data_IF_972681795127
#
_entry.id   IF_972681795127
#
_cell.length_a   1.000
_cell.length_b   1.000
_cell.length_c   1.000
_cell.angle_alpha   90.00
_cell.angle_beta   90.00
_cell.angle_gamma   90.00
#
_symmetry.space_group_name_H-M   'P 1'
#
loop_
_entity.id
_entity.type
_entity.pdbx_description
1 polymer ?
#
# COMPACT_ATOMS: atom_id res chain seq x y z
N UNK A 1 25.86 26.88 -72.48
CA UNK A 1 25.28 27.70 -70.89
C UNK A 1 24.76 29.12 -70.94
N UNK A 2 24.74 29.68 -72.00
CA UNK A 2 24.41 31.24 -72.25
C UNK A 2 22.99 31.43 -72.59
N UNK A 3 22.25 29.93 -72.63
CA UNK A 3 20.88 29.83 -73.17
C UNK A 3 19.48 30.31 -71.86
N UNK A 4 20.38 29.70 -71.10
CA UNK A 4 19.44 29.31 -69.52
C UNK A 4 19.33 30.75 -68.34
N UNK A 5 20.11 31.38 -68.69
CA UNK A 5 20.23 32.77 -67.59
C UNK A 5 19.27 33.75 -67.91
N UNK A 6 18.63 34.07 -68.66
CA UNK A 6 17.69 34.87 -69.44
C UNK A 6 15.96 34.77 -68.76
N UNK A 7 15.86 33.03 -69.16
CA UNK A 7 15.31 32.34 -68.87
C UNK A 7 14.99 31.91 -67.29
N UNK A 8 15.77 31.63 -66.15
CA UNK A 8 16.16 31.80 -64.96
C UNK A 8 15.51 33.61 -64.32
N UNK A 9 16.37 34.16 -65.08
CA UNK A 9 15.82 35.95 -64.89
C UNK A 9 14.43 36.45 -64.82
N UNK A 10 13.35 35.61 -65.99
CA UNK A 10 11.81 35.60 -66.01
C UNK A 10 11.66 35.52 -64.90
N UNK A 11 12.03 34.00 -64.13
CA UNK A 11 11.04 33.50 -63.12
C UNK A 11 11.20 34.09 -61.57
N UNK A 12 12.47 35.49 -61.96
CA UNK A 12 12.40 35.74 -60.81
C UNK A 12 11.79 37.33 -60.33
N UNK A 13 11.08 37.75 -61.02
CA UNK A 13 10.65 39.27 -60.88
C UNK A 13 9.88 38.98 -59.81
N UNK A 14 10.49 39.39 -58.79
CA UNK A 14 9.69 39.43 -57.55
C UNK A 14 9.40 40.96 -57.78
N UNK A 15 8.07 41.40 -57.35
CA UNK A 15 7.51 42.95 -56.83
C UNK A 15 8.27 43.43 -55.90
N UNK A 16 8.98 44.60 -56.59
CA UNK A 16 9.43 46.17 -55.26
C UNK A 16 8.13 46.70 -54.54
N UNK A 17 8.20 46.59 -53.38
CA UNK A 17 7.39 47.40 -53.00
C UNK A 17 7.61 49.06 -52.52
N UNK A 18 6.36 49.70 -52.23
CA UNK A 18 6.64 50.88 -52.01
C UNK A 18 7.87 51.50 -51.26
N UNK A 19 8.25 50.89 -50.28
CA UNK A 19 9.45 51.10 -49.57
C UNK A 19 10.75 50.90 -49.76
N UNK A 20 11.19 50.26 -51.37
CA UNK A 20 12.02 49.95 -51.88
C UNK A 20 12.56 48.18 -51.28
N UNK A 21 11.93 47.74 -50.59
CA UNK A 21 12.03 46.14 -50.25
C UNK A 21 11.92 45.59 -51.10
N UNK A 22 11.91 44.02 -51.65
CA UNK A 22 11.11 43.18 -51.79
C UNK A 22 9.99 43.04 -51.07
N UNK A 23 8.84 42.60 -52.16
CA UNK A 23 7.29 41.90 -51.76
C UNK A 23 7.83 40.84 -50.94
N UNK A 24 7.28 40.78 -50.03
CA UNK A 24 7.09 39.71 -49.03
C UNK A 24 4.89 39.21 -49.25
N UNK A 25 4.93 38.49 -49.36
CA UNK A 25 3.84 37.88 -49.25
C UNK A 25 3.29 36.54 -49.04
N UNK A 26 4.74 36.16 -48.04
CA UNK A 26 4.47 35.11 -47.69
C UNK A 26 3.74 35.13 -46.01
N UNK A 27 2.86 36.29 -45.45
CA UNK A 27 2.55 36.45 -44.46
C UNK A 27 0.83 36.17 -44.68
N UNK A 28 0.33 36.45 -46.33
CA UNK A 28 -0.92 36.32 -46.87
C UNK A 28 -1.19 35.14 -47.00
N UNK A 29 0.33 34.52 -47.62
CA UNK A 29 -0.10 33.01 -47.94
C UNK A 29 -0.27 31.74 -46.98
N UNK A 30 0.28 32.17 -46.01
CA UNK A 30 0.25 31.53 -44.10
C UNK A 30 -0.88 31.40 -43.35
N UNK A 31 -1.20 33.10 -44.10
CA UNK A 31 -2.74 33.27 -42.84
C UNK A 31 -3.81 32.12 -43.02
N UNK A 32 -4.41 31.63 -44.49
CA UNK A 32 -4.84 30.44 -44.63
C UNK A 32 -4.72 29.18 -43.95
N UNK A 33 -3.65 28.86 -43.78
CA UNK A 33 -2.92 27.75 -42.94
C UNK A 33 -3.00 27.77 -41.76
N UNK A 34 -2.60 29.24 -40.89
CA UNK A 34 -2.62 29.77 -39.32
C UNK A 34 -4.39 29.43 -39.36
N UNK A 35 -5.27 29.55 -39.84
CA UNK A 35 -6.61 29.62 -39.58
C UNK A 35 -7.40 28.34 -39.41
N UNK A 36 -6.81 27.60 -40.55
CA UNK A 36 -7.00 25.89 -40.44
C UNK A 36 -6.32 24.90 -39.15
N UNK A 37 -5.23 25.35 -39.04
CA UNK A 37 -4.87 24.76 -37.97
C UNK A 37 -5.12 25.55 -36.33
N UNK A 38 -5.38 26.60 -36.33
CA UNK A 38 -6.06 27.73 -35.56
C UNK A 38 -7.14 26.79 -34.97
N UNK A 39 -8.42 26.58 -35.99
CA UNK A 39 -9.68 25.68 -35.80
C UNK A 39 -9.35 24.32 -35.92
N UNK A 40 -8.16 23.35 -35.88
CA UNK A 40 -8.35 22.05 -35.97
C UNK A 40 -8.00 22.30 -34.43
N UNK A 41 -7.30 23.34 -34.26
CA UNK A 41 -6.94 23.18 -32.38
C UNK A 41 -7.80 23.04 -31.41
N UNK A 42 -8.13 24.31 -31.62
CA UNK A 42 -9.27 24.85 -30.71
C UNK A 42 -10.53 23.84 -30.61
N UNK A 43 -10.86 22.64 -32.22
CA UNK A 43 -11.86 21.90 -32.33
C UNK A 43 -11.60 20.60 -31.39
N UNK A 44 -10.35 20.78 -31.21
CA UNK A 44 -9.30 19.21 -30.29
C UNK A 44 -9.76 19.48 -29.45
N UNK A 45 -9.27 20.39 -29.09
CA UNK A 45 -8.93 20.61 -26.83
C UNK A 45 -10.09 20.90 -26.84
N UNK A 46 -11.28 21.80 -27.11
CA UNK A 46 -12.68 21.42 -26.79
C UNK A 46 -13.56 20.40 -26.34
N UNK A 47 -12.87 19.28 -27.95
CA UNK A 47 -13.71 17.84 -27.49
C UNK A 47 -12.99 17.09 -26.40
N UNK A 48 -11.48 17.45 -26.29
CA UNK A 48 -10.70 16.73 -25.52
C UNK A 48 -11.50 16.85 -23.67
N UNK A 49 -11.16 18.23 -23.60
CA UNK A 49 -12.45 18.87 -22.50
C UNK A 49 -13.74 18.71 -22.06
N UNK A 50 -14.57 18.02 -23.42
CA UNK A 50 -15.68 17.32 -23.30
C UNK A 50 -15.84 16.16 -23.20
N UNK A 51 -14.80 15.12 -23.48
CA UNK A 51 -14.83 14.14 -23.33
C UNK A 51 -14.33 13.44 -22.03
N UNK A 52 -13.24 14.11 -21.53
CA UNK A 52 -12.69 13.80 -20.24
C UNK A 52 -13.21 15.27 -18.81
N UNK A 53 -14.20 14.75 -18.11
CA UNK A 53 -14.86 16.09 -17.24
C UNK A 53 -13.71 15.96 -16.31
N UNK A 54 -12.40 15.31 -15.88
CA UNK A 54 -11.54 16.00 -15.15
C UNK A 54 -10.36 16.22 -15.72
N UNK A 55 -10.65 17.34 -16.78
CA UNK A 55 -9.91 17.75 -17.18
C UNK A 55 -10.35 19.36 -17.99
N UNK A 56 -9.38 20.14 -17.12
CA UNK A 56 -9.96 21.65 -17.92
C UNK A 56 -9.19 22.54 -19.18
N UNK A 57 -10.03 23.21 -19.88
CA UNK A 57 -9.52 23.24 -21.25
C UNK A 57 -8.45 23.52 -21.53
N UNK A 58 -7.34 24.26 -20.42
CA UNK A 58 -6.08 24.95 -20.11
C UNK A 58 -5.44 23.84 -19.64
N UNK A 59 -5.32 22.29 -19.63
CA UNK A 59 -5.14 21.40 -19.03
C UNK A 59 -4.96 20.50 -20.62
N UNK A 60 -6.56 20.84 -21.38
CA UNK A 60 -6.37 19.90 -22.61
C UNK A 60 -5.62 20.18 -23.97
N UNK A 61 -5.11 21.95 -23.34
CA UNK A 61 -4.62 22.18 -24.19
C UNK A 61 -2.61 22.42 -24.27
N UNK A 62 -2.69 22.00 -22.96
CA UNK A 62 -1.28 21.73 -22.29
C UNK A 62 -0.77 20.12 -23.08
N UNK A 63 -1.83 19.13 -22.99
CA UNK A 63 -1.79 18.14 -23.56
C UNK A 63 -1.30 18.32 -24.54
N UNK A 64 -1.58 19.06 -25.45
CA UNK A 64 -1.57 19.40 -26.94
C UNK A 64 -0.42 20.21 -26.72
N UNK A 65 0.49 20.65 -26.05
CA UNK A 65 1.40 22.20 -26.53
C UNK A 65 2.07 22.21 -27.87
N UNK A 66 2.61 21.19 -28.47
CA UNK A 66 3.47 20.67 -29.19
C UNK A 66 2.54 21.75 -30.50
N UNK A 67 1.29 21.56 -30.36
CA UNK A 67 0.26 21.85 -31.57
C UNK A 67 -0.17 23.59 -31.68
N UNK A 68 0.63 23.90 -30.37
CA UNK A 68 0.82 25.26 -30.64
C UNK A 68 2.01 26.24 -31.35
N UNK A 69 2.94 24.97 -31.79
CA UNK A 69 4.19 25.69 -32.45
C UNK A 69 3.50 25.52 -34.00
N UNK A 70 2.07 25.00 -34.46
CA UNK A 70 1.81 25.28 -35.81
C UNK A 70 1.48 26.63 -35.94
N UNK A 71 0.88 27.59 -34.66
CA UNK A 71 0.16 28.49 -34.82
C UNK A 71 1.10 29.70 -34.63
N UNK A 72 2.38 29.61 -34.81
CA UNK A 72 3.66 30.68 -34.77
C UNK A 72 3.67 31.03 -36.05
N UNK A 73 3.53 32.59 -35.91
CA UNK A 73 3.77 32.41 -37.69
C UNK A 73 5.29 33.18 -37.97
N UNK A 74 6.25 33.52 -37.36
CA UNK A 74 7.74 34.01 -36.71
C UNK A 74 8.60 32.91 -36.56
N UNK A 75 8.23 31.58 -36.09
CA UNK A 75 9.31 30.38 -35.36
C UNK A 75 8.75 28.87 -36.18
N UNK A 76 8.54 29.24 -37.65
CA UNK A 76 7.91 28.33 -38.76
C UNK A 76 8.75 27.26 -38.63
N UNK A 77 9.95 26.73 -38.11
CA UNK A 77 10.77 26.00 -38.54
C UNK A 77 10.32 24.65 -37.22
N UNK A 78 9.60 25.45 -35.97
CA UNK A 78 9.05 24.40 -34.84
C UNK A 78 7.74 24.12 -35.33
N UNK A 79 7.45 24.03 -36.42
CA UNK A 79 6.25 23.22 -36.63
C UNK A 79 6.77 22.23 -37.45
N UNK A 80 7.92 21.82 -37.36
CA UNK A 80 8.52 20.29 -38.00
C UNK A 80 8.36 19.22 -36.65
N UNK A 81 8.36 20.07 -35.57
CA UNK A 81 7.84 18.98 -34.28
C UNK A 81 6.91 18.51 -33.79
N UNK A 82 5.36 19.19 -34.14
CA UNK A 82 4.33 18.72 -34.59
C UNK A 82 4.51 17.87 -35.55
N UNK A 83 4.32 18.32 -36.61
CA UNK A 83 4.22 17.48 -38.09
C UNK A 83 5.08 16.20 -37.58
N UNK A 84 6.71 15.99 -37.26
CA UNK A 84 7.26 14.74 -37.27
C UNK A 84 6.48 13.84 -36.21
N UNK A 85 5.98 14.46 -34.78
CA UNK A 85 4.84 13.37 -34.04
C UNK A 85 3.73 13.13 -34.39
N UNK A 86 3.01 14.19 -35.68
CA UNK A 86 1.87 13.23 -36.35
C UNK A 86 2.44 12.56 -37.62
N UNK A 87 3.18 12.55 -37.77
CA UNK A 87 3.65 11.73 -38.84
C UNK A 87 4.01 10.09 -38.07
N UNK A 88 4.39 10.24 -36.77
CA UNK A 88 4.30 8.58 -35.57
C UNK A 88 3.42 8.85 -35.50
N UNK A 89 2.26 9.25 -35.29
CA UNK A 89 0.72 8.89 -34.86
C UNK A 89 0.57 8.20 -35.87
N UNK A 90 0.54 7.86 -37.52
CA UNK A 90 -0.25 7.89 -38.26
C UNK A 90 0.95 6.61 -38.59
N UNK A 91 2.02 6.52 -38.07
CA UNK A 91 2.75 5.01 -37.97
C UNK A 91 3.53 5.72 -39.71
N UNK A 92 3.62 6.28 -40.14
CA UNK A 92 4.88 6.96 -41.33
C UNK A 92 6.18 6.82 -41.05
N UNK A 93 6.32 7.31 -39.97
CA UNK A 93 7.74 6.81 -39.33
C UNK A 93 7.63 6.66 -38.01
N UNK A 94 8.81 5.52 -37.71
CA UNK A 94 8.42 4.61 -36.63
C UNK A 94 9.76 5.95 -35.48
N UNK A 95 9.21 6.55 -34.65
CA UNK A 95 9.94 7.34 -33.58
C UNK A 95 10.13 6.85 -32.68
N UNK A 96 9.51 5.50 -32.34
CA UNK A 96 9.94 4.80 -31.00
C UNK A 96 11.58 4.10 -30.30
N UNK A 97 12.67 4.32 -31.24
CA UNK A 97 13.41 3.92 -30.78
C UNK A 97 13.96 5.23 -29.91
N UNK A 98 13.67 6.36 -30.92
CA UNK A 98 14.07 8.13 -30.24
C UNK A 98 13.43 8.03 -28.63
N UNK A 99 12.00 7.85 -28.48
CA UNK A 99 11.24 7.91 -27.54
C UNK A 99 11.80 7.16 -26.81
N UNK A 100 12.16 5.99 -26.91
CA UNK A 100 12.62 5.00 -26.32
C UNK A 100 13.61 5.47 -25.37
N UNK A 101 14.77 5.72 -26.49
CA UNK A 101 16.06 6.26 -25.89
C UNK A 101 16.36 7.79 -25.31
N UNK A 102 15.11 8.82 -25.40
CA UNK A 102 14.96 10.22 -25.00
C UNK A 102 14.28 9.75 -23.42
N UNK A 103 13.25 8.67 -23.29
CA UNK A 103 12.57 8.29 -21.97
C UNK A 103 13.81 7.68 -21.27
N UNK A 104 14.38 6.49 -21.95
CA UNK A 104 15.89 6.06 -21.22
C UNK A 104 16.84 6.96 -20.17
N UNK A 105 17.15 7.90 -21.34
CA UNK A 105 18.00 9.67 -20.04
C UNK A 105 17.03 10.06 -19.17
N UNK A 106 15.87 10.34 -19.62
CA UNK A 106 15.07 11.12 -18.89
C UNK A 106 14.74 10.27 -17.57
N UNK A 107 14.25 9.10 -17.66
CA UNK A 107 13.77 8.30 -16.65
C UNK A 107 15.28 7.63 -15.48
N UNK A 108 16.17 7.69 -16.43
CA UNK A 108 17.36 7.53 -15.43
C UNK A 108 17.71 8.59 -14.79
N UNK A 109 17.45 9.40 -15.10
CA UNK A 109 17.90 10.95 -14.48
C UNK A 109 16.65 11.37 -13.06
N UNK A 110 15.51 10.82 -13.44
CA UNK A 110 14.32 10.53 -12.57
C UNK A 110 13.50 9.57 -11.85
N UNK A 111 14.39 8.62 -12.39
CA UNK A 111 14.26 7.10 -11.50
C UNK A 111 14.94 6.92 -10.23
N UNK A 112 15.67 7.78 -9.63
CA UNK A 112 16.79 8.01 -8.50
C UNK A 112 15.64 8.60 -7.30
N UNK A 113 15.58 9.69 -7.61
CA UNK A 113 14.18 10.86 -7.03
C UNK A 113 12.74 10.35 -6.87
N UNK A 114 12.03 9.97 -8.10
CA UNK A 114 10.99 9.64 -8.04
C UNK A 114 10.87 7.88 -7.52
N UNK A 115 11.77 7.11 -7.35
CA UNK A 115 11.59 6.23 -6.63
C UNK A 115 11.93 6.29 -5.00
N UNK A 116 12.63 6.92 -4.47
CA UNK A 116 13.08 7.62 -3.23
C UNK A 116 11.65 8.09 -2.76
N UNK A 117 10.62 9.35 -3.67
CA UNK A 117 9.88 9.59 -3.39
C UNK A 117 8.56 8.34 -3.22
N UNK A 118 8.77 7.80 -4.03
CA UNK A 118 7.49 6.72 -4.14
C UNK A 118 7.49 6.13 -3.37
N UNK A 119 8.97 5.00 -2.52
CA UNK A 119 9.02 4.48 -1.37
C UNK A 119 8.55 5.53 -0.14
N UNK A 120 9.14 6.54 -0.01
CA UNK A 120 8.53 7.40 1.15
C UNK A 120 7.26 7.82 1.27
N UNK A 121 6.43 7.58 0.24
CA UNK A 121 4.91 7.94 -0.09
C UNK A 121 4.12 6.66 0.69
N UNK A 122 4.01 5.65 0.33
CA UNK A 122 4.34 4.24 0.55
C UNK A 122 4.63 4.46 2.32
N UNK A 123 5.71 4.24 2.82
CA UNK A 123 5.84 4.28 4.16
C UNK A 123 5.02 5.41 5.08
N UNK A 124 5.10 6.57 4.42
CA UNK A 124 4.15 7.66 5.05
C UNK A 124 2.43 7.29 5.09
N UNK A 125 1.96 6.51 3.75
CA UNK A 125 0.74 6.19 4.45
C UNK A 125 0.39 5.28 4.99
N UNK A 126 1.17 4.29 4.96
CA UNK A 126 1.46 3.47 5.97
C UNK A 126 1.26 3.12 7.57
N UNK A 127 2.78 4.49 7.83
CA UNK A 127 2.79 5.18 9.05
C UNK A 127 1.43 6.12 9.55
N UNK A 128 0.79 6.91 8.78
CA UNK A 128 -0.69 7.31 8.75
C UNK A 128 -1.77 6.39 9.05
N UNK A 129 -1.82 5.62 8.10
CA UNK A 129 -3.02 4.51 8.61
C UNK A 129 -2.85 3.87 9.08
N UNK A 130 -1.89 3.69 10.18
CA UNK A 130 -1.60 3.08 11.41
C UNK A 130 -1.30 3.79 13.06
N UNK A 131 -1.56 5.50 12.71
CA UNK A 131 -1.77 5.79 13.57
C UNK A 131 -2.97 6.46 13.97
N UNK A 132 -4.19 6.63 12.30
CA UNK A 132 -5.18 6.99 12.61
C UNK A 132 -5.99 5.07 13.08
N UNK A 133 -5.42 4.43 12.85
CA UNK A 133 -6.12 2.85 13.32
C UNK A 133 -6.97 2.54 11.51
N UNK A 134 -6.56 3.45 11.15
CA UNK A 134 -7.27 2.64 9.64
C UNK A 134 -6.85 1.51 8.74
N UNK A 135 -5.35 1.28 9.28
CA UNK A 135 -5.53 0.05 8.55
C UNK A 135 -5.18 -1.12 9.41
N UNK A 136 -5.40 -0.85 10.74
CA UNK A 136 -6.55 -1.86 11.64
C UNK A 136 -8.22 -2.35 11.15
N UNK A 137 -8.68 -1.28 10.96
CA UNK A 137 -10.00 -0.98 10.47
C UNK A 137 -10.06 -1.76 9.18
N UNK A 138 -9.12 -1.63 7.88
CA UNK A 138 -9.57 -1.95 7.24
C UNK A 138 -9.30 -3.50 6.96
N UNK A 139 -8.34 -4.01 7.79
CA UNK A 139 -7.81 -5.19 8.28
C UNK A 139 -8.82 -6.27 8.26
N UNK A 140 -9.16 -5.87 9.78
CA UNK A 140 -10.29 -6.38 10.50
C UNK A 140 -11.63 -6.48 10.00
N UNK A 141 -12.06 -5.20 9.27
CA UNK A 141 -13.76 -5.04 9.04
C UNK A 141 -14.07 -5.45 7.46
N UNK A 142 -14.54 -6.52 7.16
CA UNK A 142 -14.64 -7.18 5.98
C UNK A 142 -16.14 -6.84 5.13
N UNK A 143 -16.29 -5.67 6.21
CA UNK A 143 -18.00 -5.28 5.25
C UNK A 143 -17.51 -3.72 4.67
N UNK A 144 -16.87 -2.97 4.83
CA UNK A 144 -16.66 -1.88 3.85
C UNK A 144 -16.23 -2.33 2.22
N UNK A 145 -16.45 -1.92 1.55
CA UNK A 145 -16.42 -2.66 0.28
C UNK A 145 -15.35 -1.48 -0.81
N UNK A 146 -14.72 -1.24 -0.04
CA UNK A 146 -13.23 -0.45 -0.82
C UNK A 146 -12.09 -1.39 -0.86
N UNK A 147 -11.77 -2.77 0.18
CA UNK A 147 -11.05 -3.93 0.47
C UNK A 147 -11.20 -4.64 -0.79
N UNK A 148 -10.46 -4.72 -2.17
CA UNK A 148 -9.79 -5.31 -2.88
C UNK A 148 -9.41 -6.97 -2.25
N UNK A 149 -10.41 -7.79 -2.41
CA UNK A 149 -10.10 -9.02 -2.04
C UNK A 149 -9.84 -9.57 -3.25
N UNK A 150 -8.52 -11.23 -3.90
CA UNK A 150 -8.44 -11.20 -4.39
C UNK A 150 -8.92 -12.77 -4.85
N UNK A 151 -8.78 -13.72 -3.57
CA UNK A 151 -9.10 -15.10 -3.31
C UNK A 151 -10.19 -15.16 -2.69
N UNK A 152 -11.48 -14.14 -2.17
CA UNK A 152 -12.67 -14.19 -1.58
C UNK A 152 -12.59 -15.37 -0.65
N UNK A 153 -11.41 -15.33 -0.01
CA UNK A 153 -11.05 -15.90 1.46
C UNK A 153 -10.37 -15.15 2.40
N UNK A 154 -10.89 -14.91 3.47
CA UNK A 154 -10.46 -13.48 4.38
C UNK A 154 -9.30 -14.28 5.20
N UNK A 155 -7.78 -13.63 4.66
CA UNK A 155 -6.51 -14.45 5.36
C UNK A 155 -6.46 -14.67 6.69
N UNK A 156 -6.85 -13.66 7.56
CA UNK A 156 -6.65 -13.17 8.96
C UNK A 156 -7.76 -14.51 9.43
N UNK A 157 -8.98 -14.02 9.33
CA UNK A 157 -9.77 -15.14 9.88
C UNK A 157 -9.06 -16.82 9.38
N UNK A 158 -8.68 -17.06 8.53
CA UNK A 158 -7.86 -18.37 8.02
C UNK A 158 -6.77 -18.54 8.95
N UNK A 159 -6.08 -17.73 9.13
CA UNK A 159 -4.58 -17.59 9.84
C UNK A 159 -5.51 -17.50 11.60
N UNK A 160 -6.04 -17.19 11.62
CA UNK A 160 -6.23 -17.06 13.27
C UNK A 160 -7.41 -18.19 13.87
N UNK A 161 -7.86 -18.95 12.56
CA UNK A 161 -8.61 -20.08 13.12
C UNK A 161 -7.63 -21.46 12.59
N UNK A 162 -5.99 -21.26 11.89
CA UNK A 162 -5.48 -22.25 11.92
C UNK A 162 -4.56 -21.89 13.25
N UNK A 163 -4.46 -20.98 13.69
CA UNK A 163 -3.40 -20.80 14.87
C UNK A 163 -4.34 -21.23 16.46
N UNK A 164 -5.67 -20.71 16.35
CA UNK A 164 -6.37 -21.86 17.33
C UNK A 164 -6.76 -23.17 17.31
N UNK A 165 -6.59 -22.95 16.17
CA UNK A 165 -6.50 -24.94 15.50
C UNK A 165 -5.12 -25.45 16.26
N UNK A 166 -4.07 -24.99 15.95
CA UNK A 166 -2.89 -25.66 16.23
C UNK A 166 -2.73 -25.13 17.93
N UNK A 167 -3.18 -24.33 18.69
CA UNK A 167 -3.35 -24.04 19.64
C UNK A 167 -3.57 -25.19 20.98
N UNK A 168 -4.73 -24.86 20.68
CA UNK A 168 -6.03 -25.92 21.11
C UNK A 168 -5.71 -27.66 21.18
N UNK A 169 -5.84 -28.53 19.61
CA UNK A 169 -5.38 -29.39 19.34
C UNK A 169 -4.69 -29.96 19.50
N UNK A 170 -3.01 -29.31 19.34
CA UNK A 170 -1.85 -29.83 19.41
C UNK A 170 -1.25 -29.18 20.76
N UNK A 171 -1.50 -27.78 20.93
CA UNK A 171 -0.26 -27.12 22.03
C UNK A 171 -0.96 -27.64 23.46
N UNK A 172 -2.47 -27.03 23.74
CA UNK A 172 -2.97 -27.72 25.15
C UNK A 172 -2.92 -28.97 25.51
N UNK A 173 -2.83 -29.89 24.70
CA UNK A 173 -2.69 -31.33 24.94
C UNK A 173 -1.25 -31.69 25.82
N UNK A 174 -0.05 -30.96 25.17
CA UNK A 174 1.23 -31.01 25.50
C UNK A 174 1.80 -30.36 26.56
N UNK A 175 0.81 -29.14 27.05
CA UNK A 175 0.81 -28.69 28.35
C UNK A 175 0.18 -29.41 29.27
N UNK A 176 -0.56 -30.61 29.38
CA UNK A 176 -1.23 -30.81 30.69
C UNK A 176 -0.94 -31.34 31.64
N UNK A 177 0.39 -31.30 31.66
CA UNK A 177 1.25 -31.78 32.87
C UNK A 177 1.20 -30.58 33.37
N UNK A 178 2.08 -29.57 32.87
CA UNK A 178 2.84 -28.30 33.63
C UNK A 178 1.17 -27.46 34.20
N UNK A 179 -0.03 -27.57 33.56
CA UNK A 179 -1.35 -27.50 33.38
C UNK A 179 -1.43 -27.57 35.26
N UNK A 180 -1.94 -29.33 35.17
CA UNK A 180 -2.16 -30.20 36.20
C UNK A 180 -1.02 -29.32 37.49
N UNK A 181 0.37 -29.18 37.50
CA UNK A 181 1.43 -28.84 38.42
C UNK A 181 0.90 -27.46 38.77
N UNK A 182 0.55 -26.61 38.34
CA UNK A 182 -0.03 -24.76 38.45
C UNK A 182 -0.97 -25.37 39.42
N UNK A 183 -2.54 -25.71 38.81
CA UNK A 183 -3.62 -26.38 39.42
C UNK A 183 -3.18 -26.49 40.50
N UNK A 184 -2.92 -27.90 40.68
CA UNK A 184 -2.16 -28.06 41.94
C UNK A 184 -1.64 -27.50 42.74
N UNK A 185 -0.76 -26.82 42.84
CA UNK A 185 0.25 -25.81 43.52
C UNK A 185 -0.86 -24.85 43.97
N UNK A 186 -1.70 -24.21 42.64
CA UNK A 186 -2.94 -23.24 43.38
C UNK A 186 -3.99 -23.51 44.29
N UNK A 187 -4.16 -24.91 44.32
CA UNK A 187 -5.26 -25.56 44.96
C UNK A 187 -4.78 -25.75 46.28
N UNK A 188 -3.55 -26.59 46.68
CA UNK A 188 -2.21 -26.31 47.69
C UNK A 188 -2.37 -24.85 48.54
N UNK A 189 -2.15 -24.10 48.15
CA UNK A 189 -1.55 -22.87 48.49
C UNK A 189 -3.00 -22.22 48.89
N UNK A 190 -3.77 -22.73 48.30
CA UNK A 190 -5.91 -22.02 48.61
C UNK A 190 -6.02 -22.64 49.65
N UNK A 191 -5.55 -24.33 49.69
CA UNK A 191 -6.15 -24.77 50.86
C UNK A 191 -5.02 -24.55 52.39
N UNK A 192 -4.16 -24.24 52.37
CA UNK A 192 -3.23 -23.54 53.76
C UNK A 192 -3.56 -22.47 53.77
N UNK A 193 -3.82 -21.40 52.75
CA UNK A 193 -4.22 -20.21 53.18
C UNK A 193 -5.50 -20.22 53.74
N UNK A 194 -6.30 -21.14 53.36
CA UNK A 194 -7.78 -20.72 54.32
C UNK A 194 -7.92 -21.13 55.32
N UNK A 195 -8.51 -19.34 55.88
CA UNK A 195 -8.90 -20.35 57.67
C UNK A 195 -9.91 -21.54 57.74
N UNK A 196 -10.67 -21.63 56.51
CA UNK A 196 -11.71 -22.26 56.71
C UNK A 196 -11.59 -23.89 56.72
N UNK A 197 -9.78 -24.36 55.90
CA UNK A 197 -9.30 -25.38 55.80
C UNK A 197 -8.93 -25.66 56.85
N UNK A 198 -8.64 -24.90 57.99
CA UNK A 198 -7.60 -24.74 59.49
C UNK A 198 -8.60 -24.94 60.46
N UNK A 199 -10.25 -24.56 60.62
CA UNK A 199 -10.92 -25.03 61.30
C UNK A 199 -11.85 -26.50 60.86
N UNK A 200 -11.36 -27.20 60.02
CA UNK A 200 -12.06 -28.27 59.85
C UNK A 200 -11.22 -29.78 60.37
N UNK A 201 -10.16 -29.44 60.53
CA UNK A 201 -9.90 -30.94 61.78
C UNK A 201 -10.10 -31.08 63.24
N UNK A 202 -11.37 -30.40 62.63
CA UNK A 202 -12.34 -30.17 64.50
C UNK A 202 -13.58 -30.83 64.61
N UNK A 203 -14.17 -31.02 63.42
CA UNK A 203 -15.77 -30.84 63.47
C UNK A 203 -16.52 -32.44 62.77
N UNK A 204 -17.08 -32.98 63.90
CA UNK A 204 -17.33 -34.02 62.88
C UNK A 204 -18.58 -34.48 62.05
N UNK A 205 -19.03 -34.81 61.05
CA UNK A 205 -20.02 -34.47 59.84
C UNK A 205 -20.03 -33.83 58.24
N UNK A 206 -19.12 -34.12 57.79
CA UNK A 206 -18.57 -34.03 56.51
C UNK A 206 -19.56 -33.95 55.64
N UNK A 207 -20.48 -34.20 55.70
CA UNK A 207 -21.29 -34.55 54.18
C UNK A 207 -21.46 -33.13 53.19
N UNK A 208 -22.01 -32.20 54.10
CA UNK A 208 -22.08 -30.79 53.20
C UNK A 208 -20.90 -30.35 52.50
N UNK A 209 -19.59 -31.01 52.65
CA UNK A 209 -18.43 -30.48 51.95
C UNK A 209 -17.70 -30.90 50.95
N UNK A 210 -18.23 -31.97 50.51
CA UNK A 210 -18.57 -32.53 49.06
C UNK A 210 -18.98 -32.16 47.93
N UNK A 211 -20.31 -31.24 48.45
CA UNK A 211 -20.97 -30.53 47.28
C UNK A 211 -20.96 -29.24 47.52
N UNK A 212 -20.18 -28.46 48.42
CA UNK A 212 -19.68 -27.15 48.90
C UNK A 212 -18.11 -27.18 47.55
N UNK A 213 -17.40 -28.12 47.69
CA UNK A 213 -16.04 -27.89 46.85
C UNK A 213 -16.63 -28.29 45.58
N UNK A 214 -17.69 -29.57 45.13
CA UNK A 214 -17.85 -29.90 43.92
C UNK A 214 -18.99 -28.34 43.51
N UNK A 215 -19.74 -27.36 43.97
CA UNK A 215 -20.17 -26.67 43.47
C UNK A 215 -19.17 -25.57 43.20
N UNK A 216 -17.96 -24.97 43.88
CA UNK A 216 -16.95 -23.92 43.61
C UNK A 216 -16.43 -24.52 42.41
N UNK A 217 -15.59 -25.93 42.38
CA UNK A 217 -15.32 -26.50 41.50
C UNK A 217 -16.14 -26.37 40.01
N UNK A 218 -17.17 -26.89 39.95
CA UNK A 218 -18.19 -26.56 38.38
C UNK A 218 -17.97 -25.05 38.36
N UNK A 219 -18.46 -24.26 39.51
CA UNK A 219 -18.28 -22.75 39.05
C UNK A 219 -16.95 -22.15 38.90
N UNK A 220 -15.83 -22.60 38.92
CA UNK A 220 -14.46 -22.39 38.56
C UNK A 220 -14.25 -22.74 37.27
N UNK A 221 -14.46 -24.04 37.09
CA UNK A 221 -14.79 -24.96 35.17
C UNK A 221 -15.69 -23.90 34.71
N UNK A 222 -16.79 -23.65 34.88
CA UNK A 222 -17.82 -22.83 34.51
C UNK A 222 -17.46 -21.45 34.02
N UNK A 223 -16.61 -20.65 35.27
CA UNK A 223 -16.35 -19.69 34.80
C UNK A 223 -14.77 -20.03 33.73
N UNK A 224 -14.27 -20.48 33.27
CA UNK A 224 -13.07 -21.02 32.55
C UNK A 224 -13.58 -21.42 31.45
N UNK A 225 -14.89 -22.08 31.30
CA UNK A 225 -15.65 -22.28 29.87
C UNK A 225 -16.44 -21.14 29.41
N UNK A 226 -16.59 -19.57 30.36
CA UNK A 226 -17.65 -18.15 30.08
C UNK A 226 -16.28 -17.67 30.03
N UNK A 227 -15.52 -17.40 30.55
CA UNK A 227 -14.23 -16.23 30.82
C UNK A 227 -12.83 -16.22 30.36
N UNK A 228 -13.07 -17.31 29.82
CA UNK A 228 -11.52 -18.39 29.53
C UNK A 228 -10.14 -17.25 29.72
N UNK A 229 -10.23 -16.55 28.93
CA UNK A 229 -8.69 -15.78 28.63
C UNK A 229 -8.47 -14.90 29.87
N UNK A 230 -9.58 -14.27 30.44
CA UNK A 230 -9.90 -13.27 31.45
C UNK A 230 -9.24 -14.10 32.73
N UNK A 231 -9.86 -15.58 33.07
CA UNK A 231 -9.53 -16.05 34.32
C UNK A 231 -8.23 -16.96 34.28
N UNK A 232 -7.84 -17.37 33.41
CA UNK A 232 -6.57 -17.74 32.36
C UNK A 232 -5.42 -16.99 33.01
N UNK A 233 -6.12 -15.57 32.84
CA UNK A 233 -4.84 -14.63 32.71
C UNK A 233 -4.35 -14.32 34.66
N UNK A 234 -5.33 -14.14 35.07
CA UNK A 234 -5.80 -13.94 36.76
C UNK A 234 -4.80 -15.15 37.46
N UNK A 235 -5.36 -16.53 36.99
CA UNK A 235 -4.63 -17.57 37.56
C UNK A 235 -3.14 -17.68 37.23
N UNK A 236 -2.88 -17.49 36.79
CA UNK A 236 -1.56 -17.51 36.07
C UNK A 236 -0.86 -16.42 37.19
N UNK A 237 -1.06 -15.25 36.84
CA UNK A 237 -0.78 -13.77 37.36
C UNK A 237 -1.04 -14.02 39.27
N UNK A 238 -1.98 -14.75 39.81
CA UNK A 238 -2.03 -15.26 41.10
C UNK A 238 -1.11 -16.69 41.26
N UNK A 239 -0.59 -17.49 40.50
CA UNK A 239 0.33 -18.39 40.27
C UNK A 239 1.91 -17.72 40.92
N UNK A 240 1.81 -16.45 40.18
CA UNK A 240 3.42 -15.74 40.58
C UNK A 240 3.34 -14.73 41.82
N UNK A 241 2.31 -15.13 42.63
CA UNK A 241 2.92 -13.93 43.79
C UNK A 241 3.68 -14.77 44.70
N UNK A 242 4.86 -16.05 44.33
CA UNK A 242 5.64 -16.17 45.32
C UNK A 242 6.49 -17.15 43.84
N UNK A 243 7.90 -17.34 44.85
CA UNK A 243 9.02 -18.41 44.11
C UNK A 243 8.46 -19.36 42.97
N UNK A 244 7.92 -20.25 43.91
CA UNK A 244 7.47 -21.58 43.19
C UNK A 244 6.69 -21.26 42.38
N UNK A 245 5.66 -20.74 42.37
CA UNK A 245 4.35 -20.81 41.60
C UNK A 245 4.71 -19.45 40.39
N UNK A 246 5.88 -18.93 40.60
CA UNK A 246 6.78 -18.34 39.66
C UNK A 246 7.23 -19.04 38.86
N UNK A 247 7.92 -20.18 39.24
CA UNK A 247 8.86 -20.98 38.38
C UNK A 247 8.10 -21.85 37.88
N UNK A 248 7.03 -22.52 37.89
CA UNK A 248 5.77 -22.93 37.47
C UNK A 248 5.33 -22.00 36.41
N UNK A 249 4.95 -21.34 36.64
CA UNK A 249 4.30 -20.01 35.38
C UNK A 249 5.30 -20.00 34.03
N UNK A 250 6.29 -19.89 34.86
CA UNK A 250 7.40 -19.80 33.83
C UNK A 250 8.28 -20.98 32.90
N UNK A 251 7.83 -22.36 33.65
CA UNK A 251 7.91 -23.42 32.79
C UNK A 251 7.02 -24.02 31.93
N UNK A 252 5.40 -23.30 32.34
CA UNK A 252 4.03 -23.68 31.49
C UNK A 252 4.32 -22.55 30.19
N UNK A 253 5.17 -21.01 30.46
CA UNK A 253 5.04 -20.59 29.23
C UNK A 253 6.01 -20.81 28.31
N UNK A 254 7.50 -21.42 29.22
CA UNK A 254 8.46 -22.26 28.21
C UNK A 254 8.09 -22.91 27.41
N UNK A 255 7.50 -24.07 28.07
CA UNK A 255 7.23 -25.73 27.35
C UNK A 255 5.86 -24.97 26.19
N UNK A 256 4.98 -24.20 26.84
CA UNK A 256 4.22 -23.35 25.41
C UNK A 256 4.49 -22.95 24.24
N UNK A 257 5.77 -22.00 24.62
CA UNK A 257 6.51 -21.50 23.52
C UNK A 257 7.23 -22.38 22.44
N UNK A 258 7.76 -23.87 23.02
CA UNK A 258 8.56 -24.56 22.56
C UNK A 258 7.40 -25.77 21.75
N UNK A 259 6.50 -25.85 22.40
CA UNK A 259 5.45 -26.75 21.59
C UNK A 259 4.72 -25.94 20.58
N UNK A 260 4.52 -24.74 21.11
CA UNK A 260 3.68 -23.97 19.53
C UNK A 260 5.01 -24.06 18.69
N UNK A 261 6.03 -23.40 18.90
CA UNK A 261 7.02 -23.39 17.73
C UNK A 261 7.44 -24.72 17.39
N UNK A 262 7.33 -25.82 17.65
CA UNK A 262 7.50 -27.28 17.33
C UNK A 262 6.17 -27.21 16.04
N UNK A 263 5.13 -27.17 16.40
CA UNK A 263 3.67 -27.48 15.96
C UNK A 263 3.63 -26.38 14.52
N UNK A 264 4.27 -25.40 14.92
CA UNK A 264 4.24 -23.93 13.49
C UNK A 264 5.85 -24.69 12.34
N UNK A 265 6.57 -25.11 12.85
CA UNK A 265 7.75 -25.49 11.79
C UNK A 265 7.29 -27.12 11.26
N UNK A 266 6.28 -27.61 12.05
CA UNK A 266 5.80 -28.80 11.30
C UNK A 266 5.71 -28.46 9.22
N UNK A 267 6.16 -29.32 8.22
CA UNK A 267 6.20 -28.82 6.99
C UNK A 267 4.82 -28.05 6.67
N UNK A 268 3.68 -28.86 6.52
CA UNK A 268 2.49 -29.02 6.23
C UNK A 268 2.00 -27.48 7.09
N UNK A 269 2.37 -26.78 8.11
CA UNK A 269 1.45 -26.27 9.18
C UNK A 269 2.28 -24.68 8.40
N UNK A 270 3.90 -24.70 7.96
CA UNK A 270 4.85 -23.84 7.79
C UNK A 270 4.52 -23.64 5.99
N UNK A 271 4.26 -24.46 5.34
CA UNK A 271 3.83 -24.10 3.94
C UNK A 271 2.08 -22.94 3.74
N UNK A 272 1.17 -23.97 4.71
CA UNK A 272 -0.63 -23.48 4.77
C UNK A 272 -0.25 -21.98 5.60
N UNK A 273 0.73 -21.49 6.14
CA UNK A 273 0.61 -20.32 6.76
C UNK A 273 1.45 -19.21 5.91
N UNK A 274 2.58 -19.69 5.27
CA UNK A 274 3.36 -19.19 4.50
C UNK A 274 2.40 -18.42 2.94
N UNK A 275 1.46 -19.63 3.18
CA UNK A 275 1.10 -19.10 1.74
C UNK A 275 -0.44 -18.40 2.23
N UNK A 276 -0.65 -18.23 3.22
CA UNK A 276 -1.76 -17.43 3.68
C UNK A 276 -1.31 -16.15 3.58
N UNK A 277 -0.07 -16.17 4.78
CA UNK A 277 0.60 -14.66 4.84
C UNK A 277 1.27 -13.92 3.30
N UNK A 278 1.78 -14.79 2.36
CA UNK A 278 1.72 -14.07 1.65
C UNK A 278 0.63 -13.72 0.60
N UNK A 279 -0.70 -14.19 0.72
CA UNK A 279 -1.67 -13.83 0.14
C UNK A 279 -1.98 -12.68 0.33
N UNK A 280 -1.98 -12.55 1.95
CA UNK A 280 -2.48 -11.47 2.65
C UNK A 280 -1.27 -10.09 1.87
N UNK A 281 -0.58 -10.35 2.45
CA UNK A 281 0.62 -9.51 1.35
C UNK A 281 0.37 -9.18 0.17
N UNK A 282 -0.09 -9.84 -0.81
CA UNK A 282 -0.51 -9.41 -1.75
C UNK A 282 -1.70 -8.71 -1.99
N UNK A 283 -2.63 -8.84 -0.88
CA UNK A 283 -3.90 -7.90 -1.17
C UNK A 283 -3.62 -6.61 -0.19
N UNK A 284 -2.51 -6.43 1.06
CA UNK A 284 -2.32 -5.23 0.94
C UNK A 284 -1.42 -4.35 0.09
N UNK A 285 -0.34 -5.20 -0.66
CA UNK A 285 0.29 -4.54 -1.62
C UNK A 285 -0.55 -3.95 -2.60
N UNK A 286 -1.69 -4.37 -2.99
CA UNK A 286 -2.77 -3.92 -4.35
C UNK A 286 -3.68 -3.08 -3.70
N UNK A 287 -3.91 -2.78 -2.54
CA UNK A 287 -5.00 -2.02 -1.76
C UNK A 287 -3.98 -0.76 -1.47
N UNK A 288 -2.57 -0.97 -1.04
CA UNK A 288 -2.05 0.66 -0.87
C UNK A 288 -0.82 1.23 -1.87
N UNK A 289 -0.81 0.30 -2.85
CA UNK A 289 0.48 0.76 -4.03
C UNK A 289 -0.49 1.12 -5.01
N UNK A 290 -1.97 0.44 -5.46
CA UNK A 290 -2.85 1.42 -6.69
C UNK A 290 -3.41 2.29 -6.27
N UNK A 291 -3.45 2.47 -4.83
CA UNK A 291 -4.45 3.98 -4.50
C UNK A 291 -3.93 5.41 -4.15
N UNK A 292 -2.42 5.17 -5.13
CA UNK A 292 -1.35 6.30 -4.96
C UNK A 292 -2.32 7.33 -6.02
N UNK A 293 -2.47 8.60 -5.66
CA UNK A 293 -3.04 10.30 -5.89
C UNK A 293 -1.65 11.15 -6.11
N UNK A 294 -1.89 11.61 -7.45
CA UNK A 294 -0.68 12.55 -7.79
C UNK A 294 -0.84 13.82 -6.70
N UNK A 295 -1.66 14.22 -6.12
CA UNK A 295 -1.88 15.20 -5.28
C UNK A 295 -0.72 15.13 -4.14
N UNK A 296 -0.09 13.73 -3.85
CA UNK A 296 0.56 13.10 -2.58
C UNK A 296 2.34 13.62 -2.98
N UNK A 297 2.41 13.38 -4.46
CA UNK A 297 3.88 13.48 -4.65
C UNK A 297 4.30 14.90 -4.76
N UNK A 298 4.06 15.61 -5.07
CA UNK A 298 4.36 17.23 -4.69
C UNK A 298 5.04 17.37 -3.17
N UNK A 299 3.96 17.78 -2.67
CA UNK A 299 4.30 17.62 -1.03
C UNK A 299 5.74 16.67 -0.88
N UNK A 300 5.93 15.67 -0.99
CA UNK A 300 6.99 14.18 -0.59
C UNK A 300 7.95 14.84 -1.35
N UNK A 301 7.84 15.25 -2.31
CA UNK A 301 9.40 15.76 -3.47
C UNK A 301 10.14 17.08 -2.23
N UNK A 302 9.24 18.16 -1.69
CA UNK A 302 9.51 18.96 -0.94
C UNK A 302 9.36 18.56 0.52
N UNK A 303 9.38 17.64 1.32
CA UNK A 303 10.20 16.35 2.41
C UNK A 303 11.02 15.97 2.14
N UNK A 304 11.53 15.31 0.99
CA UNK A 304 12.65 14.48 0.32
C UNK A 304 13.81 15.46 0.52
N UNK A 305 13.57 16.68 -0.09
CA UNK A 305 14.46 17.76 -0.44
C UNK A 305 14.78 18.30 0.97
N UNK A 306 13.78 18.11 1.43
CA UNK A 306 13.98 19.05 3.37
C UNK A 306 15.53 17.88 4.28
N UNK A 307 14.75 16.97 4.06
CA UNK A 307 15.40 15.02 4.17
C UNK A 307 17.22 15.70 3.98
N UNK A 308 17.07 15.45 2.77
CA UNK A 308 18.42 15.15 2.08
C UNK A 308 19.05 16.72 2.72
N UNK A 309 18.63 17.76 2.92
CA UNK A 309 19.32 18.68 3.18
C UNK A 309 19.67 18.85 4.66
N UNK A 310 19.00 18.38 5.44
CA UNK A 310 19.50 17.52 6.99
C UNK A 310 20.09 16.86 6.95
N UNK A 311 20.33 15.38 6.30
CA UNK A 311 21.42 14.54 6.17
C UNK A 311 22.54 14.87 5.83
N UNK A 312 22.58 16.10 4.83
CA UNK A 312 23.86 16.75 4.87
C UNK A 312 24.21 17.89 5.44
N UNK A 313 23.37 18.24 6.49
CA UNK A 313 24.54 19.16 7.08
C UNK A 313 25.26 18.08 8.68
N UNK A 314 26.34 19.19 8.78
CA UNK A 314 27.60 18.21 9.41
C UNK A 314 27.31 18.16 11.09
#
# INVERSE_FOLDING_TARGET
ETEIQPIIAKNYYRGIGESGGLTDYFGIIDLPFLLIFGIEFLGRTFLISRRHPSVSWPEATLWRWYDIFLLLPFLQFLRIIPVTIRLNDIQIINLETIRAQASRGFLASIAQELTEVVIMQVINQVQKDVKTGELAKQIFSSQEKTYIDLNNINEIEAIATRLVQITVCKVIPQLQTDIEDLIRYTVEKIVEESPAFQRFQQIPGAENLANQLSERLIKELSNIATEGPQNAYETVKAAMADPVGTKLANQLVQHFGQALSTELQQEKTLEELQSLVSAFLEEVKINYVMRMSDEDVEKILEETRQLQLKANQP
#
